data_IF_938394017915
#
_entry.id   IF_938394017915
#
_cell.length_a   1.000
_cell.length_b   1.000
_cell.length_c   1.000
_cell.angle_alpha   90.00
_cell.angle_beta   90.00
_cell.angle_gamma   90.00
#
_symmetry.space_group_name_H-M   'P 1'
#
loop_
_entity.id
_entity.type
_entity.pdbx_description
1 polymer ?
#
# COMPACT_ATOMS: atom_id res chain seq x y z
N UNK A 1 -12.57 -13.98 -10.57
CA UNK A 1 -12.46 -14.46 -9.35
C UNK A 1 -11.03 -15.46 -9.43
N UNK A 2 -11.53 -16.40 -9.60
CA UNK A 2 -10.43 -17.72 -9.42
C UNK A 2 -9.40 -17.81 -10.59
N UNK A 3 -10.15 -17.36 -11.61
CA UNK A 3 -9.69 -16.98 -12.96
C UNK A 3 -8.20 -16.04 -12.77
N UNK A 4 -7.91 -15.02 -12.21
CA UNK A 4 -7.61 -14.00 -11.47
C UNK A 4 -6.21 -14.29 -10.11
N UNK A 5 -6.96 -15.58 -9.60
CA UNK A 5 -6.14 -15.56 -8.67
C UNK A 5 -5.78 -17.18 -8.42
N UNK A 6 -5.41 -17.92 -9.55
CA UNK A 6 -5.08 -19.37 -9.43
C UNK A 6 -4.93 -20.21 -8.09
N UNK A 7 -3.69 -19.20 -7.40
CA UNK A 7 -3.28 -19.86 -6.17
C UNK A 7 -4.02 -19.54 -4.85
N UNK A 8 -4.88 -18.93 -5.31
CA UNK A 8 -6.36 -18.38 -3.98
C UNK A 8 -6.97 -19.95 -3.56
N UNK A 9 -7.12 -19.66 -1.96
CA UNK A 9 -7.79 -20.96 -1.38
C UNK A 9 -8.92 -20.38 -1.13
N UNK A 10 -9.72 -21.27 -1.98
CA UNK A 10 -11.72 -20.66 -1.77
C UNK A 10 -12.27 -21.24 -0.17
N UNK A 11 -11.82 -22.68 -0.24
CA UNK A 11 -12.67 -23.05 1.12
C UNK A 11 -12.05 -23.19 2.00
N UNK A 12 -10.63 -22.16 2.55
CA UNK A 12 -10.07 -22.51 3.81
C UNK A 12 -11.14 -22.11 4.77
N UNK A 13 -10.36 -22.63 6.05
CA UNK A 13 -10.97 -22.05 7.11
C UNK A 13 -10.86 -20.51 7.24
N UNK A 14 -12.25 -19.97 8.04
CA UNK A 14 -12.42 -18.60 7.93
C UNK A 14 -12.33 -18.04 9.04
N UNK A 15 -12.22 -19.01 10.25
CA UNK A 15 -12.14 -18.50 11.68
C UNK A 15 -10.73 -19.18 12.25
N UNK A 16 -9.85 -18.32 11.89
CA UNK A 16 -8.22 -18.13 12.54
C UNK A 16 -7.71 -17.76 13.16
N UNK A 17 -6.79 -17.63 14.30
CA UNK A 17 -6.16 -16.55 14.90
C UNK A 17 -4.93 -15.96 14.48
N UNK A 18 -4.74 -16.68 12.92
CA UNK A 18 -3.25 -16.22 12.95
C UNK A 18 -3.64 -14.96 11.63
N UNK A 19 -5.02 -14.33 11.16
CA UNK A 19 -5.36 -13.53 10.24
C UNK A 19 -4.86 -12.28 10.86
N UNK A 20 -4.61 -11.51 9.95
CA UNK A 20 -3.55 -10.04 10.15
C UNK A 20 -4.50 -9.06 8.63
N UNK A 21 -5.30 -9.69 8.18
CA UNK A 21 -5.83 -8.83 6.94
C UNK A 21 -7.14 -9.39 6.81
N UNK A 22 -7.64 -8.59 6.07
CA UNK A 22 -9.24 -9.01 5.68
C UNK A 22 -9.35 -8.78 4.31
N UNK A 23 -9.64 -8.82 2.89
CA UNK A 23 -9.90 -8.44 2.03
C UNK A 23 -11.48 -8.99 1.81
N UNK A 24 -12.15 -7.89 1.24
CA UNK A 24 -13.67 -8.07 0.68
C UNK A 24 -13.82 -7.22 -0.78
N UNK A 25 -15.03 -7.91 -1.30
CA UNK A 25 -15.52 -7.06 -2.30
C UNK A 25 -16.63 -5.90 -1.96
N UNK A 26 -16.77 -4.86 -2.83
CA UNK A 26 -17.76 -3.92 -2.62
C UNK A 26 -18.42 -3.58 -3.80
N UNK A 27 -19.91 -3.64 -3.31
CA UNK A 27 -20.83 -3.12 -4.17
C UNK A 27 -21.17 -1.84 -4.77
N UNK A 28 -20.54 -0.84 -3.70
CA UNK A 28 -20.75 0.58 -3.89
C UNK A 28 -19.36 1.19 -2.89
N UNK A 29 -19.00 2.20 -2.84
CA UNK A 29 -18.12 3.58 -1.73
C UNK A 29 -18.97 3.31 -0.89
N UNK A 30 -20.14 3.09 -0.77
CA UNK A 30 -20.83 3.77 0.27
C UNK A 30 -20.45 2.02 1.24
N UNK A 31 -21.04 0.73 0.41
CA UNK A 31 -20.34 -0.29 1.67
C UNK A 31 -18.76 -0.46 1.98
N UNK A 32 -18.08 0.57 1.80
CA UNK A 32 -16.49 0.63 2.49
C UNK A 32 -16.58 1.40 3.31
N UNK A 33 -17.50 2.90 3.11
CA UNK A 33 -17.77 4.12 4.91
C UNK A 33 -18.71 3.28 5.98
N UNK A 34 -19.25 2.25 5.44
CA UNK A 34 -20.13 1.86 6.30
C UNK A 34 -19.85 0.30 7.11
N UNK A 35 -18.28 -0.65 6.30
CA UNK A 35 -17.56 -1.37 7.02
C UNK A 35 -16.47 -0.68 7.95
N UNK A 36 -16.15 0.07 7.24
CA UNK A 36 -15.50 1.13 8.10
C UNK A 36 -16.09 1.77 9.46
N UNK A 37 -16.88 2.19 9.45
CA UNK A 37 -18.16 2.35 10.61
C UNK A 37 -18.21 1.31 11.30
N UNK A 38 -18.39 0.29 11.19
CA UNK A 38 -18.61 -1.10 12.09
C UNK A 38 -17.57 -1.35 12.97
N UNK A 39 -15.94 -1.43 12.11
CA UNK A 39 -15.09 -1.50 12.79
C UNK A 39 -14.05 -0.53 13.06
N UNK A 40 -14.70 0.21 14.36
CA UNK A 40 -13.44 1.28 14.75
C UNK A 40 -12.18 1.45 14.79
N UNK A 41 -12.22 0.09 15.39
CA UNK A 41 -10.29 -0.62 15.93
C UNK A 41 -9.53 -1.22 14.78
N UNK A 42 -10.43 -1.11 13.90
CA UNK A 42 -9.70 -1.86 12.48
C UNK A 42 -8.94 -0.36 11.64
N UNK A 43 -7.97 -0.90 10.86
CA UNK A 43 -7.65 0.07 9.80
C UNK A 43 -8.30 -0.70 8.38
N UNK A 44 -8.95 0.22 8.05
CA UNK A 44 -9.79 0.41 6.77
C UNK A 44 -8.99 0.85 5.61
N UNK A 45 -8.86 0.37 4.73
CA UNK A 45 -8.51 0.63 3.22
C UNK A 45 -9.71 0.54 2.57
N UNK A 46 -9.39 1.16 0.88
CA UNK A 46 -10.07 0.60 -0.32
C UNK A 46 -9.04 0.71 -1.58
N UNK A 47 -9.09 0.06 -2.75
CA UNK A 47 -8.57 -0.02 -3.71
C UNK A 47 -8.91 -0.64 -5.28
N UNK A 48 -8.85 -0.21 -6.05
CA UNK A 48 -9.43 -0.59 -7.15
C UNK A 48 -10.59 0.48 -8.00
N UNK A 49 -10.96 1.95 -7.29
CA UNK A 49 -11.32 2.73 -7.79
C UNK A 49 -11.79 3.48 -6.48
N UNK A 50 -12.35 4.66 -6.77
CA UNK A 50 -13.41 5.45 -6.12
C UNK A 50 -15.12 5.98 -6.65
N UNK A 51 -15.67 6.25 -5.82
CA UNK A 51 -17.17 6.26 -6.06
C UNK A 51 -17.40 5.24 -6.29
N UNK A 52 -18.70 5.02 -6.89
CA UNK A 52 -19.06 4.41 -7.84
C UNK A 52 -18.41 2.69 -8.26
N UNK A 53 -17.45 3.34 -8.38
CA UNK A 53 -15.92 2.63 -8.87
C UNK A 53 -15.28 1.23 -8.30
N UNK A 54 -15.77 1.99 -6.91
CA UNK A 54 -15.01 1.05 -5.45
C UNK A 54 -15.25 -0.13 -5.64
N UNK A 55 -13.95 -1.30 -5.60
CA UNK A 55 -14.03 -3.17 -6.04
C UNK A 55 -13.97 -3.36 -4.71
N UNK A 56 -13.05 -2.75 -3.98
CA UNK A 56 -12.66 -3.87 -2.77
C UNK A 56 -12.08 -2.99 -1.60
N UNK A 57 -12.72 -3.43 -0.55
CA UNK A 57 -12.34 -2.77 0.87
C UNK A 57 -11.21 -3.98 1.56
N UNK A 58 -10.60 -3.48 2.70
CA UNK A 58 -9.43 -4.18 3.66
C UNK A 58 -9.97 -3.71 4.66
N UNK A 59 -9.70 -4.92 5.77
CA UNK A 59 -9.67 -4.53 7.42
C UNK A 59 -8.60 -4.93 8.16
N UNK A 60 -7.46 -4.41 8.40
CA UNK A 60 -6.10 -4.80 8.72
C UNK A 60 -6.17 -3.99 10.46
N UNK A 61 -5.16 -4.85 10.87
CA UNK A 61 -4.61 -4.17 12.16
C UNK A 61 -4.22 -2.42 12.10
N UNK A 62 -4.64 -2.25 12.98
CA UNK A 62 -4.46 -0.51 13.22
C UNK A 62 -3.11 -0.29 13.65
N UNK A 63 -2.23 0.89 12.91
CA UNK A 63 -0.87 1.15 13.11
C UNK A 63 -0.45 0.16 12.15
N UNK A 64 -0.73 -0.88 11.83
CA UNK A 64 0.76 -1.72 10.88
C UNK A 64 0.50 -1.23 9.42
N UNK A 65 1.27 -0.05 9.17
CA UNK A 65 1.45 0.72 8.10
C UNK A 65 2.56 0.43 7.31
N UNK A 66 3.20 0.85 6.37
CA UNK A 66 4.86 0.45 4.91
C UNK A 66 5.37 0.99 5.92
N UNK A 67 5.37 2.15 6.64
CA UNK A 67 6.40 2.34 7.91
C UNK A 67 6.74 2.14 9.17
N UNK A 68 6.07 2.01 9.62
CA UNK A 68 6.02 0.97 10.29
C UNK A 68 6.37 -0.38 10.23
N UNK A 69 6.35 -1.03 9.57
CA UNK A 69 6.92 -2.17 8.72
C UNK A 69 8.52 -2.06 8.49
N UNK A 70 8.77 -1.04 7.85
CA UNK A 70 9.83 -0.55 7.44
C UNK A 70 10.93 0.05 8.75
N UNK A 71 10.64 0.47 9.98
CA UNK A 71 11.01 1.00 11.08
C UNK A 71 11.26 -0.90 11.79
N UNK A 72 10.37 -1.33 11.52
CA UNK A 72 10.50 -2.81 12.08
C UNK A 72 12.10 -3.12 11.21
N UNK A 73 12.06 -3.41 10.08
CA UNK A 73 12.92 -4.01 9.15
C UNK A 73 14.11 -3.64 9.94
N UNK A 74 14.11 -2.07 9.64
CA UNK A 74 15.62 -1.65 10.03
C UNK A 74 16.29 -1.50 11.62
N UNK A 75 15.38 -1.94 12.23
CA UNK A 75 15.56 -2.41 13.65
C UNK A 75 15.87 -3.95 13.48
N UNK A 76 15.57 -4.84 13.09
CA UNK A 76 16.04 -6.18 12.99
C UNK A 76 17.26 -6.11 12.13
N UNK A 77 17.82 -5.28 11.28
CA UNK A 77 19.13 -5.18 9.84
C UNK A 77 19.95 -4.48 10.94
N UNK A 78 19.62 -3.81 11.75
CA UNK A 78 20.71 -2.58 12.66
C UNK A 78 21.15 -1.74 12.01
N UNK A 79 20.50 -1.27 10.39
CA UNK A 79 20.26 -0.08 9.68
C UNK A 79 19.50 0.81 10.10
N UNK A 80 19.53 2.51 9.56
CA UNK A 80 19.48 3.45 9.96
C UNK A 80 18.08 3.70 8.82
N UNK A 81 17.45 5.01 9.53
CA UNK A 81 16.31 5.68 8.29
C UNK A 81 17.19 6.27 7.47
N UNK A 82 18.32 6.89 8.07
CA UNK A 82 18.69 7.53 6.71
C UNK A 82 19.66 6.92 5.78
N UNK A 83 19.70 5.74 5.35
CA UNK A 83 20.26 4.73 4.56
C UNK A 83 18.99 4.33 3.55
N UNK A 84 17.83 5.17 3.96
CA UNK A 84 16.26 4.04 3.32
C UNK A 84 15.82 5.04 1.90
N UNK A 85 15.52 4.53 1.30
CA UNK A 85 14.79 5.02 -0.17
C UNK A 85 13.59 4.16 -0.39
N UNK A 86 12.67 4.85 -0.82
CA UNK A 86 11.01 3.99 -1.01
C UNK A 86 11.09 4.60 -2.21
N UNK A 87 10.03 3.73 -3.02
CA UNK A 87 9.73 3.92 -3.82
C UNK A 87 7.57 3.86 -3.80
N UNK A 88 7.28 4.43 -4.98
CA UNK A 88 5.85 4.24 -4.33
C UNK A 88 4.79 4.95 -5.91
N UNK A 89 3.52 4.76 -5.99
CA UNK A 89 2.52 4.95 -7.00
C UNK A 89 1.58 5.30 -6.73
N UNK A 90 0.69 5.43 -5.43
CA UNK A 90 -0.17 5.34 -4.76
C UNK A 90 -0.21 6.40 -3.21
N UNK A 91 -1.41 6.81 -3.18
CA UNK A 91 -1.45 7.69 -1.91
C UNK A 91 -1.36 6.83 -0.68
N UNK A 92 -1.51 5.45 -0.76
CA UNK A 92 -1.30 4.90 0.32
C UNK A 92 0.48 4.48 0.66
N UNK A 93 1.00 4.95 -0.46
CA UNK A 93 2.55 4.82 0.30
C UNK A 93 2.62 5.90 0.41
N UNK A 94 2.09 7.47 0.43
CA UNK A 94 2.45 8.67 0.93
C UNK A 94 3.05 8.52 2.58
N UNK A 95 2.53 7.53 3.22
CA UNK A 95 3.15 7.06 4.62
C UNK A 95 4.86 6.93 5.06
N UNK A 96 5.20 6.09 3.67
CA UNK A 96 6.32 5.50 3.21
C UNK A 96 7.28 6.05 2.95
N UNK A 97 6.89 7.53 1.82
CA UNK A 97 8.22 8.03 1.11
C UNK A 97 8.16 9.24 2.39
N UNK A 98 7.35 9.56 2.89
CA UNK A 98 7.79 10.57 3.99
C UNK A 98 8.60 10.15 5.25
N UNK A 99 8.11 8.95 5.42
CA UNK A 99 9.34 7.81 6.67
C UNK A 99 10.68 7.72 5.98
N UNK A 100 10.94 7.75 5.00
CA UNK A 100 12.18 7.02 4.02
C UNK A 100 13.03 8.05 4.24
N UNK A 101 14.33 8.71 3.95
CA UNK A 101 15.53 9.05 3.17
C UNK A 101 15.37 10.03 2.47
N UNK A 102 14.96 9.13 1.34
CA UNK A 102 14.52 9.76 0.02
C UNK A 102 12.92 8.85 -0.08
N UNK A 103 12.47 9.89 -0.48
CA UNK A 103 10.78 9.15 -1.30
C UNK A 103 10.78 9.65 -2.60
N UNK A 104 10.72 8.57 -3.54
CA UNK A 104 10.67 8.70 -5.07
C UNK A 104 8.88 8.13 -5.12
N UNK A 105 8.50 9.21 -6.10
CA UNK A 105 7.44 8.61 -6.90
C UNK A 105 7.27 8.21 -8.25
N UNK A 106 7.09 7.07 -8.42
CA UNK A 106 7.10 6.96 -9.88
C UNK A 106 6.29 7.48 -10.67
N UNK A 107 6.66 7.90 -12.31
CA UNK A 107 5.96 8.24 -13.31
C UNK A 107 4.46 8.05 -13.71
N UNK A 108 3.91 7.11 -13.67
CA UNK A 108 3.02 6.34 -13.41
C UNK A 108 1.86 6.69 -11.98
N UNK A 109 2.24 7.02 -11.29
CA UNK A 109 1.55 7.60 -9.62
C UNK A 109 0.64 8.63 -9.85
N UNK A 110 0.01 8.81 -9.16
CA UNK A 110 -1.15 9.91 -8.70
C UNK A 110 -0.59 11.49 -8.51
N UNK A 111 -1.63 12.20 -8.96
CA UNK A 111 -0.72 13.62 -8.94
C UNK A 111 -0.51 13.64 -7.16
N UNK A 112 -1.10 13.21 -6.63
CA UNK A 112 -1.08 13.48 -5.13
C UNK A 112 0.60 13.18 -4.44
N UNK A 113 0.92 11.89 -5.09
CA UNK A 113 2.29 11.37 -4.76
C UNK A 113 3.42 11.82 -5.50
N UNK A 114 3.05 11.93 -6.39
CA UNK A 114 4.32 12.92 -7.13
C UNK A 114 4.61 14.44 -6.11
N UNK A 115 3.40 15.10 -6.10
CA UNK A 115 3.39 16.79 -5.13
C UNK A 115 4.10 16.88 -4.04
N UNK A 116 4.13 15.30 -4.02
CA UNK A 116 4.61 15.15 -2.28
C UNK A 116 6.29 14.91 -2.52
N UNK A 117 6.27 14.12 -3.36
CA UNK A 117 7.67 13.71 -3.35
C UNK A 117 8.88 14.56 -3.76
N UNK A 118 10.10 14.21 -3.41
CA UNK A 118 11.28 15.31 -3.68
C UNK A 118 11.67 14.65 -4.86
N UNK A 119 11.67 13.45 -5.32
CA UNK A 119 11.55 12.97 -6.60
C UNK A 119 10.74 12.02 -7.31
N UNK A 120 10.64 12.62 -8.80
CA UNK A 120 9.59 11.47 -9.60
C UNK A 120 10.53 10.96 -10.39
N UNK A 121 10.01 9.63 -10.76
CA UNK A 121 11.22 8.73 -11.56
C UNK A 121 10.07 9.03 -12.90
N UNK A 122 10.74 7.92 -14.12
CA UNK A 122 9.77 7.53 -14.86
C UNK A 122 8.81 6.70 -14.62
N UNK A 123 8.12 6.19 -15.50
CA UNK A 123 6.93 5.39 -15.96
C UNK A 123 7.66 3.82 -15.28
N UNK A 124 6.70 2.98 -14.81
CA UNK A 124 7.39 1.50 -14.37
C UNK A 124 7.15 0.68 -15.84
N UNK A 125 7.05 1.36 -17.04
CA UNK A 125 7.29 0.26 -18.34
C UNK A 125 7.94 1.44 -18.92
N UNK A 126 8.62 1.99 -18.85
CA UNK A 126 9.32 2.81 -18.94
C UNK A 126 10.87 2.60 -18.18
N UNK A 127 11.03 1.40 -17.75
CA UNK A 127 12.27 0.66 -16.56
C UNK A 127 12.18 2.05 -15.27
N UNK A 128 11.54 2.91 -15.51
CA UNK A 128 11.58 4.41 -14.27
C UNK A 128 12.14 3.92 -12.59
N UNK A 129 11.87 2.57 -12.54
CA UNK A 129 12.27 1.97 -11.44
C UNK A 129 14.20 2.05 -11.55
N UNK A 130 14.37 0.88 -12.37
CA UNK A 130 15.73 1.02 -13.21
C UNK A 130 16.70 1.85 -12.75
N UNK A 131 16.01 2.97 -13.54
CA UNK A 131 16.75 4.59 -13.58
C UNK A 131 16.79 4.96 -12.66
N UNK A 132 16.05 5.29 -12.01
CA UNK A 132 15.98 6.03 -10.80
C UNK A 132 17.32 4.97 -9.69
N UNK A 133 17.23 4.08 -9.55
CA UNK A 133 18.36 3.56 -8.80
C UNK A 133 19.73 3.79 -9.26
N UNK A 134 19.83 3.75 -10.39
CA UNK A 134 20.66 4.36 -11.01
C UNK A 134 21.59 5.84 -10.76
N UNK A 135 20.58 6.58 -10.70
CA UNK A 135 20.65 7.99 -10.16
C UNK A 135 21.07 8.45 -8.49
N UNK A 136 20.41 7.11 -8.20
CA UNK A 136 20.71 7.55 -6.44
C UNK A 136 21.75 6.65 -5.87
N UNK A 137 22.95 6.03 -6.69
CA UNK A 137 24.06 5.66 -7.07
C UNK A 137 23.88 4.06 -6.19
#
# INVERSE_FOLDING_TARGET
MREAFPDMIFDGELYRDDVNKISYVLGSYQDFLDTRGRFPDLESGTWGGRGATALFGDLGVKGITKAHAIDRLLAHLGANRQDTVAFGDAAVDIPMLEYCAVGVAMGNGSEDIKAMAGIVAGDVEEDGLARAFERLG
#
